data_IF_745038195977
#
_entry.id   IF_745038195977
#
_cell.length_a   1.000
_cell.length_b   1.000
_cell.length_c   1.000
_cell.angle_alpha   90.00
_cell.angle_beta   90.00
_cell.angle_gamma   90.00
#
_symmetry.space_group_name_H-M   'P 1'
#
loop_
_entity.id
_entity.type
_entity.pdbx_description
1 polymer ?
#
# COMPACT_ATOMS: atom_id res chain seq x y z
N UNK A 1 -46.56 -17.52 19.62
CA UNK A 1 -45.43 -16.82 18.63
C UNK A 1 -44.32 -18.26 18.02
N UNK A 2 -44.61 -19.29 17.13
CA UNK A 2 -43.84 -20.23 16.89
C UNK A 2 -42.21 -19.62 16.95
N UNK A 3 -41.19 -20.56 17.83
CA UNK A 3 -40.00 -20.51 17.61
C UNK A 3 -39.72 -20.77 16.00
N UNK A 4 -39.22 -20.94 15.30
CA UNK A 4 -38.70 -21.04 13.99
C UNK A 4 -38.13 -21.99 14.40
N UNK A 5 -37.24 -22.95 13.52
CA UNK A 5 -36.89 -24.56 13.50
C UNK A 5 -35.51 -24.20 13.19
N UNK A 6 -34.52 -23.90 14.17
CA UNK A 6 -33.14 -23.59 13.96
C UNK A 6 -32.28 -24.50 12.99
N UNK A 7 -33.09 -25.57 12.84
CA UNK A 7 -32.37 -26.87 11.37
C UNK A 7 -33.04 -26.14 10.19
N UNK A 8 -33.99 -26.28 10.22
CA UNK A 8 -35.12 -25.15 9.22
C UNK A 8 -34.41 -23.99 8.26
N UNK A 9 -33.77 -23.27 8.99
CA UNK A 9 -32.78 -21.78 9.22
C UNK A 9 -31.37 -22.12 8.67
N UNK A 10 -30.65 -22.91 9.18
CA UNK A 10 -29.44 -23.22 8.84
C UNK A 10 -29.25 -23.65 7.32
N UNK A 11 -30.23 -24.33 6.89
CA UNK A 11 -30.43 -25.29 5.62
C UNK A 11 -31.14 -24.63 4.81
N UNK A 12 -31.88 -23.56 4.65
CA UNK A 12 -31.96 -21.75 3.98
C UNK A 12 -30.58 -21.12 3.69
N UNK A 13 -29.67 -21.04 5.31
CA UNK A 13 -28.42 -20.25 5.06
C UNK A 13 -27.24 -20.85 4.19
N UNK A 14 -27.51 -22.59 4.16
CA UNK A 14 -26.93 -23.25 3.23
C UNK A 14 -27.00 -23.48 1.79
N UNK A 15 -28.15 -23.08 1.24
CA UNK A 15 -28.76 -23.17 0.41
C UNK A 15 -28.62 -21.44 -0.70
N UNK A 16 -28.88 -20.62 0.47
CA UNK A 16 -28.18 -19.45 -0.42
C UNK A 16 -26.86 -19.23 -0.31
N UNK A 17 -25.94 -19.45 0.73
CA UNK A 17 -24.24 -19.83 0.15
C UNK A 17 -23.97 -20.67 -0.82
N UNK A 18 -24.59 -22.24 -1.55
CA UNK A 18 -24.36 -22.82 -2.41
C UNK A 18 -25.13 -22.34 -3.70
N UNK A 19 -25.60 -21.54 -3.67
CA UNK A 19 -26.31 -20.53 -4.57
C UNK A 19 -25.59 -19.14 -4.82
N UNK A 20 -25.24 -18.63 -4.20
CA UNK A 20 -24.08 -17.69 -4.30
C UNK A 20 -22.76 -18.33 -4.30
N UNK A 21 -21.98 -19.67 -3.93
CA UNK A 21 -21.19 -20.01 -4.53
C UNK A 21 -21.48 -20.28 -5.98
N UNK A 22 -22.09 -21.14 -6.72
CA UNK A 22 -22.56 -21.46 -8.27
C UNK A 22 -22.73 -20.24 -8.92
N UNK A 23 -23.19 -19.15 -8.78
CA UNK A 23 -23.45 -17.97 -9.82
C UNK A 23 -21.44 -17.35 -9.38
N UNK A 24 -20.88 -17.44 -8.51
CA UNK A 24 -19.70 -17.26 -8.21
C UNK A 24 -18.82 -18.15 -9.54
N UNK A 25 -19.11 -19.12 -9.77
CA UNK A 25 -18.48 -20.33 -10.17
C UNK A 25 -18.87 -19.77 -12.27
N UNK A 26 -20.48 -19.52 -12.01
CA UNK A 26 -20.34 -19.11 -13.70
C UNK A 26 -20.00 -18.27 -14.29
N UNK A 27 -19.71 -16.77 -13.46
CA UNK A 27 -19.15 -16.32 -13.75
C UNK A 27 -17.34 -16.28 -14.00
N UNK A 28 -16.75 -17.44 -13.58
CA UNK A 28 -15.58 -17.75 -13.37
C UNK A 28 -14.87 -18.74 -14.54
N UNK A 29 -14.93 -18.49 -15.67
CA UNK A 29 -14.46 -19.34 -16.87
C UNK A 29 -13.86 -19.00 -17.18
N UNK A 30 -12.32 -19.23 -17.28
CA UNK A 30 -11.50 -19.85 -18.40
C UNK A 30 -10.74 -20.68 -17.25
N UNK A 31 -10.19 -21.94 -18.36
CA UNK A 31 -9.76 -22.86 -17.71
C UNK A 31 -8.44 -22.83 -18.05
N UNK A 32 -7.59 -23.01 -16.87
CA UNK A 32 -5.26 -23.37 -16.88
C UNK A 32 -5.40 -24.50 -16.47
N UNK A 33 -4.38 -25.25 -16.91
CA UNK A 33 -4.04 -26.93 -16.40
C UNK A 33 -3.41 -27.29 -15.22
N UNK A 34 -3.86 -26.40 -14.45
CA UNK A 34 -2.62 -26.81 -13.03
C UNK A 34 -3.58 -26.41 -11.79
N UNK A 35 -4.27 -26.93 -11.59
CA UNK A 35 -4.49 -27.41 -9.81
C UNK A 35 -4.78 -26.10 -8.92
N UNK A 36 -4.61 -24.93 -9.41
CA UNK A 36 -4.67 -23.59 -8.67
C UNK A 36 -6.40 -23.13 -7.81
N UNK A 37 -6.30 -23.08 -6.79
CA UNK A 37 -7.73 -22.53 -6.32
C UNK A 37 -8.48 -21.51 -7.40
N UNK A 38 -9.55 -21.42 -7.53
CA UNK A 38 -10.09 -20.78 -8.81
C UNK A 38 -10.35 -19.18 -7.96
N UNK A 39 -9.06 -18.58 -8.44
CA UNK A 39 -8.84 -16.81 -8.06
C UNK A 39 -9.93 -16.24 -9.71
N UNK A 40 -11.09 -15.81 -9.13
CA UNK A 40 -12.11 -14.94 -10.35
C UNK A 40 -11.09 -13.76 -11.19
N UNK A 41 -10.60 -13.70 -11.96
CA UNK A 41 -9.46 -13.07 -12.34
C UNK A 41 -10.28 -11.95 -13.04
N UNK A 42 -11.14 -10.81 -12.55
CA UNK A 42 -10.87 -9.28 -13.28
C UNK A 42 -12.14 -8.77 -12.25
N UNK A 43 -10.99 -7.60 -11.75
CA UNK A 43 -11.65 -6.91 -10.93
C UNK A 43 -12.76 -6.10 -12.05
N UNK A 44 -13.97 -5.11 -11.70
CA UNK A 44 -14.44 -4.46 -12.11
C UNK A 44 -13.78 -2.98 -12.48
N UNK A 45 -13.04 -2.60 -13.30
CA UNK A 45 -12.66 -1.54 -13.72
C UNK A 45 -13.27 -0.37 -12.56
N UNK A 46 -12.85 0.56 -12.21
CA UNK A 46 -13.09 1.62 -11.44
C UNK A 46 -14.05 2.20 -12.52
N UNK A 47 -15.15 2.32 -12.37
CA UNK A 47 -15.61 3.46 -13.24
C UNK A 47 -15.66 4.98 -13.14
N UNK A 48 -14.68 6.11 -14.03
CA UNK A 48 -14.64 6.98 -13.42
C UNK A 48 -16.20 7.49 -13.36
N UNK A 49 -16.83 7.59 -13.03
CA UNK A 49 -18.25 8.34 -13.29
C UNK A 49 -18.77 10.07 -13.57
N UNK A 50 -17.54 10.44 -12.92
CA UNK A 50 -17.49 11.92 -13.04
C UNK A 50 -16.18 12.58 -13.65
N UNK A 51 -15.44 12.20 -14.64
CA UNK A 51 -14.77 12.58 -15.20
C UNK A 51 -14.86 13.56 -16.31
N UNK A 52 -14.62 14.87 -16.64
CA UNK A 52 -14.67 15.58 -16.94
C UNK A 52 -13.90 16.44 -17.59
N UNK A 53 -13.62 16.27 -19.12
CA UNK A 53 -13.08 16.85 -19.74
C UNK A 53 -13.67 18.19 -19.98
N UNK A 54 -12.63 19.21 -19.66
CA UNK A 54 -13.24 20.73 -19.40
C UNK A 54 -12.61 20.75 -20.88
N UNK A 55 -13.53 22.02 -21.30
CA UNK A 55 -13.11 22.71 -22.68
C UNK A 55 -11.99 23.28 -22.33
N UNK A 56 -11.07 23.26 -23.08
CA UNK A 56 -9.93 24.43 -23.20
C UNK A 56 -10.38 25.49 -23.70
N UNK A 57 -10.67 26.68 -23.05
CA UNK A 57 -11.17 27.88 -23.47
C UNK A 57 -10.23 28.30 -24.71
N UNK A 58 -10.35 28.75 -25.94
CA UNK A 58 -9.41 29.01 -26.92
C UNK A 58 -9.25 30.56 -26.70
N UNK A 59 -9.76 31.33 -26.04
CA UNK A 59 -9.36 32.66 -25.67
C UNK A 59 -8.79 33.08 -24.32
N UNK A 60 -7.45 32.36 -24.06
CA UNK A 60 -6.74 32.94 -23.20
C UNK A 60 -4.99 33.27 -23.87
N UNK A 61 -4.78 34.55 -24.06
CA UNK A 61 -3.70 34.75 -24.54
C UNK A 61 -3.23 35.58 -23.16
N UNK A 62 -2.01 34.61 -22.47
CA UNK A 62 -0.54 34.48 -22.06
C UNK A 62 -1.15 33.15 -20.88
N UNK A 63 -0.61 31.61 -21.67
CA UNK A 63 -0.42 30.93 -20.47
C UNK A 63 0.02 31.03 -19.23
N UNK A 64 -0.71 31.56 -18.35
CA UNK A 64 -0.22 31.46 -16.63
C UNK A 64 -0.19 30.07 -16.09
N UNK A 65 0.61 29.12 -15.79
CA UNK A 65 0.39 28.32 -14.88
C UNK A 65 -0.61 28.44 -13.67
N UNK A 66 -1.38 27.62 -13.18
CA UNK A 66 -1.96 28.09 -12.31
C UNK A 66 -1.27 27.17 -10.98
N UNK A 67 -0.68 28.19 -10.81
CA UNK A 67 0.14 27.65 -9.36
C UNK A 67 -0.42 27.57 -8.07
N UNK A 68 -2.16 27.48 -8.15
CA UNK A 68 -2.99 27.67 -7.08
C UNK A 68 -3.31 25.87 -7.32
N UNK A 69 -3.20 25.32 -8.24
CA UNK A 69 -3.16 23.88 -8.12
C UNK A 69 -2.54 23.07 -7.55
N UNK A 70 -2.74 22.68 -5.94
CA UNK A 70 -1.35 22.31 -5.37
C UNK A 70 -1.52 20.59 -5.81
N UNK A 71 -0.14 20.04 -6.03
CA UNK A 71 0.52 19.08 -6.61
C UNK A 71 -0.41 17.78 -5.63
N UNK A 72 -0.69 17.87 -4.01
CA UNK A 72 -1.43 16.99 -3.78
C UNK A 72 -2.59 17.55 -3.57
N UNK A 73 -3.63 17.77 -4.18
CA UNK A 73 -5.02 18.31 -3.97
C UNK A 73 -6.04 17.29 -2.99
N UNK A 74 -6.32 17.64 -1.95
CA UNK A 74 -8.14 17.48 -1.48
C UNK A 74 -8.80 16.98 -3.02
N UNK A 75 -9.01 15.46 -2.74
CA UNK A 75 -10.23 15.33 -3.84
C UNK A 75 -9.51 14.43 -5.13
N UNK A 76 -8.15 14.57 -5.81
CA UNK A 76 -7.80 13.66 -6.18
C UNK A 76 -6.64 14.28 -7.63
N UNK A 77 -6.71 16.09 -7.49
CA UNK A 77 -5.62 16.01 -8.48
C UNK A 77 -6.25 16.11 -9.38
N UNK A 78 -5.43 15.91 -11.06
CA UNK A 78 -5.82 15.43 -12.34
C UNK A 78 -7.04 14.77 -12.78
N UNK A 79 -8.16 15.58 -13.48
CA UNK A 79 -9.42 15.09 -13.71
C UNK A 79 -9.39 14.61 -15.31
N UNK A 80 -8.36 14.35 -15.64
CA UNK A 80 -8.40 13.82 -17.48
C UNK A 80 -8.67 12.27 -17.54
N UNK A 81 -9.79 11.78 -18.15
CA UNK A 81 -10.12 10.91 -18.12
C UNK A 81 -9.02 9.54 -19.41
N UNK A 82 -7.89 10.15 -20.42
CA UNK A 82 -7.18 9.62 -20.80
C UNK A 82 -5.92 9.00 -20.08
N UNK A 83 -5.99 10.15 -19.25
CA UNK A 83 -4.28 9.79 -17.74
C UNK A 83 -5.05 8.60 -16.96
N UNK A 84 -6.14 9.03 -15.91
CA UNK A 84 -7.17 8.30 -15.00
C UNK A 84 -7.05 6.91 -15.71
N UNK A 85 -7.11 6.38 -16.94
CA UNK A 85 -7.48 5.17 -17.57
C UNK A 85 -6.09 4.40 -16.92
N UNK A 86 -4.59 5.23 -17.49
CA UNK A 86 -3.49 4.78 -17.68
C UNK A 86 -3.27 4.66 -16.56
N UNK A 87 -3.99 5.17 -15.25
CA UNK A 87 -2.75 5.37 -13.99
C UNK A 87 -3.49 3.51 -13.44
N UNK A 88 -3.97 2.65 -14.01
CA UNK A 88 -4.54 1.04 -13.82
C UNK A 88 -4.49 0.78 -12.33
N UNK A 89 -4.11 -0.38 -11.89
CA UNK A 89 -4.93 -0.29 -10.12
C UNK A 89 -4.28 1.11 -9.71
N UNK A 90 -3.79 2.09 -9.51
CA UNK A 90 -3.52 3.20 -8.78
C UNK A 90 -4.61 3.92 -8.88
N UNK A 91 -5.21 4.18 -9.54
CA UNK A 91 -6.83 4.78 -9.88
C UNK A 91 -7.65 5.05 -8.70
N UNK A 92 -7.37 3.75 -7.79
CA UNK A 92 -8.60 3.67 -6.92
C UNK A 92 -7.96 3.89 -5.56
N UNK A 93 -6.82 4.63 -5.11
CA UNK A 93 -6.08 5.28 -4.50
C UNK A 93 -6.67 7.03 -4.22
N UNK A 94 -6.60 7.80 -5.48
CA UNK A 94 -6.93 8.55 -5.83
C UNK A 94 -8.15 9.05 -4.89
N UNK A 95 -7.42 10.13 -3.84
CA UNK A 95 -8.57 10.92 -2.78
C UNK A 95 -8.09 10.93 -1.20
N UNK A 96 -8.55 11.61 -0.62
CA UNK A 96 -8.23 11.26 0.90
C UNK A 96 -8.92 10.70 1.84
N UNK A 97 -8.45 9.79 2.65
CA UNK A 97 -8.54 8.42 3.35
C UNK A 97 -7.98 8.57 4.97
N UNK A 98 -9.06 8.62 5.55
CA UNK A 98 -8.46 8.53 6.81
C UNK A 98 -9.17 7.13 7.69
N UNK A 99 -8.26 7.02 8.42
CA UNK A 99 -8.49 5.60 9.83
C UNK A 99 -9.12 6.90 11.08
N UNK A 100 -9.49 5.18 12.00
CA UNK A 100 -10.14 5.21 13.06
C UNK A 100 -9.33 5.89 13.86
N UNK A 101 -9.80 6.42 15.49
CA UNK A 101 -8.72 6.65 16.15
C UNK A 101 -7.88 5.89 16.74
N UNK A 102 -8.34 4.51 16.70
CA UNK A 102 -7.61 3.12 16.58
C UNK A 102 -7.30 2.32 16.21
N UNK A 103 -7.28 2.67 14.65
CA UNK A 103 -7.41 1.79 13.29
C UNK A 103 -6.08 1.29 12.96
N UNK A 104 -4.72 2.31 13.37
CA UNK A 104 -3.43 1.92 13.42
C UNK A 104 -2.94 1.23 14.61
N UNK A 105 -1.93 0.69 14.23
CA UNK A 105 -1.28 -0.36 15.31
C UNK A 105 0.55 -0.14 14.86
N UNK A 106 1.50 0.49 15.59
CA UNK A 106 3.10 0.37 14.97
C UNK A 106 3.94 -0.50 16.47
N UNK A 107 4.90 -1.06 16.03
CA UNK A 107 5.74 -1.52 16.97
C UNK A 107 6.99 -1.25 16.53
N UNK A 108 7.45 -0.71 17.21
CA UNK A 108 8.70 0.87 16.94
C UNK A 108 9.41 0.17 17.95
N UNK A 109 10.93 -0.59 17.52
CA UNK A 109 12.36 -0.86 18.39
C UNK A 109 12.95 0.50 18.51
N UNK A 110 13.16 1.09 19.41
CA UNK A 110 14.28 2.34 19.21
C UNK A 110 15.53 1.44 20.08
N UNK A 111 16.59 1.80 19.72
CA UNK A 111 17.95 1.51 19.89
C UNK A 111 18.25 2.87 21.17
N UNK A 112 18.80 2.46 22.14
CA UNK A 112 18.98 3.09 23.68
C UNK A 112 19.53 2.30 24.32
N UNK A 113 21.39 2.33 24.58
CA UNK A 113 22.48 2.35 24.80
C UNK A 113 22.39 2.05 26.66
N UNK A 114 21.52 2.33 27.73
CA UNK A 114 20.75 2.16 28.62
C UNK A 114 19.40 1.28 28.76
N UNK A 115 19.43 0.94 27.89
CA UNK A 115 18.25 -0.13 28.00
C UNK A 115 18.96 -1.55 28.27
N UNK A 116 18.16 -2.70 28.83
CA UNK A 116 18.90 -3.70 29.41
C UNK A 116 19.50 -4.71 27.84
N UNK A 117 19.01 -4.50 27.18
CA UNK A 117 19.58 -5.23 25.93
C UNK A 117 19.85 -3.81 24.67
N UNK A 118 20.00 -3.21 25.33
CA UNK A 118 20.61 -1.73 24.36
C UNK A 118 19.38 -1.10 23.35
N UNK A 119 17.94 -1.38 23.70
CA UNK A 119 16.59 -0.18 22.94
C UNK A 119 15.55 -0.77 24.11
N UNK A 120 14.57 -0.22 23.39
CA UNK A 120 12.85 0.07 23.74
C UNK A 120 12.14 -0.23 22.86
N UNK A 121 11.14 -1.45 23.53
CA UNK A 121 9.92 -0.67 22.22
C UNK A 121 8.90 0.33 22.61
N UNK A 122 8.67 1.21 21.26
CA UNK A 122 7.20 2.46 21.47
C UNK A 122 6.26 1.45 20.80
N UNK A 123 5.34 0.92 21.09
CA UNK A 123 4.21 0.45 20.68
C UNK A 123 3.00 1.50 20.71
N UNK A 124 2.08 1.61 19.75
CA UNK A 124 1.08 2.21 19.95
C UNK A 124 0.49 2.20 19.06
N UNK A 125 -0.96 2.07 19.38
CA UNK A 125 -2.16 2.70 18.39
C UNK A 125 -2.06 3.90 17.71
N UNK A 126 -2.50 4.42 16.57
CA UNK A 126 -2.14 5.46 15.93
C UNK A 126 -3.48 5.67 15.17
N UNK A 127 -3.59 7.11 14.65
CA UNK A 127 -4.62 7.73 13.52
C UNK A 127 -3.92 8.05 12.79
N UNK A 128 -4.09 8.11 11.35
CA UNK A 128 -3.19 9.03 10.35
C UNK A 128 -4.51 9.42 8.94
N UNK A 129 -3.89 10.37 8.42
CA UNK A 129 -4.64 11.17 6.89
C UNK A 129 -3.59 10.37 5.77
N UNK A 130 -3.89 9.99 4.77
CA UNK A 130 -3.66 9.58 3.58
C UNK A 130 -4.32 10.28 2.62
N UNK A 131 -3.64 11.22 1.52
CA UNK A 131 -4.12 11.83 0.49
C UNK A 131 -3.29 11.77 -0.90
N UNK A 132 -3.81 11.47 -1.85
CA UNK A 132 -3.07 10.68 -2.92
C UNK A 132 -3.87 12.02 -3.97
N UNK A 133 -3.22 12.17 -5.30
CA UNK A 133 -3.53 12.84 -6.25
C UNK A 133 -2.87 12.71 -7.92
N UNK A 134 -3.46 12.63 -8.78
CA UNK A 134 -3.15 12.36 -10.02
C UNK A 134 -2.35 13.34 -10.32
N UNK A 135 -1.36 13.48 -10.88
CA UNK A 135 -0.79 14.63 -11.51
C UNK A 135 -1.28 14.09 -13.37
N UNK A 136 -0.58 15.53 -13.78
CA UNK A 136 -0.62 15.70 -15.54
C UNK A 136 0.24 15.27 -16.27
N UNK A 137 0.08 14.71 -17.26
CA UNK A 137 0.42 14.09 -18.29
C UNK A 137 1.17 12.42 -17.71
N UNK A 138 1.44 12.41 -18.60
CA UNK A 138 2.14 10.82 -18.85
C UNK A 138 3.86 11.09 -18.52
N UNK A 139 4.57 10.55 -17.85
CA UNK A 139 6.09 10.93 -17.87
C UNK A 139 6.80 9.65 -18.71
N UNK A 140 7.33 9.74 -20.06
CA UNK A 140 8.17 9.03 -20.73
C UNK A 140 8.99 8.59 -20.35
N UNK A 141 10.07 7.23 -19.97
CA UNK A 141 11.30 7.43 -19.99
C UNK A 141 11.45 6.89 -21.70
N UNK A 142 12.55 7.59 -21.93
CA UNK A 142 13.09 7.15 -23.53
C UNK A 142 14.80 6.55 -23.37
N UNK A 143 14.73 5.09 -24.14
CA UNK A 143 16.03 5.25 -24.08
C UNK A 143 15.58 3.58 -25.03
N UNK A 144 16.61 3.54 -26.32
CA UNK A 144 15.99 2.40 -27.56
C UNK A 144 15.05 2.42 -28.53
N UNK A 145 14.19 1.45 -28.69
CA UNK A 145 13.67 1.55 -29.75
C UNK A 145 11.87 1.11 -29.47
N UNK A 146 11.70 1.40 -27.86
CA UNK A 146 10.37 1.61 -26.88
C UNK A 146 10.37 2.49 -25.65
N UNK A 147 9.45 2.60 -25.35
CA UNK A 147 9.44 3.56 -23.96
C UNK A 147 8.90 2.77 -23.05
N UNK A 148 9.12 3.44 -21.50
CA UNK A 148 8.13 3.07 -20.95
C UNK A 148 7.77 4.12 -20.05
N UNK A 149 6.15 4.35 -20.44
CA UNK A 149 4.89 5.24 -19.45
C UNK A 149 5.38 5.12 -18.03
N UNK A 150 5.61 6.48 -17.57
CA UNK A 150 5.25 6.81 -16.21
C UNK A 150 4.05 7.23 -15.82
N UNK A 151 2.74 6.67 -15.41
CA UNK A 151 1.27 6.95 -14.93
C UNK A 151 1.43 7.32 -13.46
N UNK A 152 1.39 8.43 -12.87
CA UNK A 152 1.80 9.18 -11.25
C UNK A 152 1.11 9.42 -10.81
N UNK A 153 0.90 8.99 -9.21
CA UNK A 153 -0.17 9.49 -7.90
C UNK A 153 1.22 10.41 -7.09
N UNK A 154 1.05 11.42 -6.58
CA UNK A 154 1.39 11.78 -5.50
C UNK A 154 0.69 11.36 -4.01
N UNK A 155 1.15 11.50 -3.39
CA UNK A 155 0.87 11.17 -1.88
C UNK A 155 1.72 11.83 -0.73
N UNK A 156 0.77 11.85 0.57
CA UNK A 156 1.42 12.12 1.79
C UNK A 156 0.54 11.62 2.38
N UNK A 157 1.03 11.67 4.05
CA UNK A 157 0.58 11.10 4.71
C UNK A 157 1.26 11.55 6.04
N UNK A 158 -0.04 11.57 6.98
CA UNK A 158 0.54 11.88 8.39
C UNK A 158 -0.19 11.27 9.71
N UNK A 159 0.85 10.70 10.65
CA UNK A 159 0.31 9.70 11.42
C UNK A 159 0.51 10.77 12.66
N UNK A 160 -0.40 10.38 13.87
CA UNK A 160 -0.75 10.81 14.94
C UNK A 160 -0.94 10.08 16.27
N UNK A 161 -0.59 10.04 17.51
CA UNK A 161 -0.86 9.46 18.38
C UNK A 161 -2.76 9.72 18.72
N UNK A 162 -2.65 8.23 19.02
CA UNK A 162 -4.35 8.01 19.16
C UNK A 162 -4.50 8.32 20.86
N UNK A 163 -3.75 8.16 21.32
CA UNK A 163 -3.90 8.38 23.45
C UNK A 163 -2.74 8.44 24.05
N UNK A 164 -3.03 8.68 24.99
CA UNK A 164 -1.80 8.61 25.60
C UNK A 164 -1.01 10.29 26.04
N UNK A 165 0.20 10.62 26.88
CA UNK A 165 0.28 11.96 26.79
C UNK A 165 0.64 13.07 25.84
N UNK A 166 0.89 11.70 24.58
CA UNK A 166 0.88 12.81 23.34
C UNK A 166 -0.25 12.76 22.19
N UNK A 167 -1.40 12.42 23.09
CA UNK A 167 -2.67 12.00 22.09
C UNK A 167 -2.59 13.70 21.19
N UNK A 168 -2.94 13.12 20.08
CA UNK A 168 -3.04 14.30 18.92
C UNK A 168 -1.87 14.83 18.22
N UNK A 169 -0.83 14.64 18.88
CA UNK A 169 0.45 15.02 18.35
C UNK A 169 0.47 14.13 17.16
N UNK A 170 1.10 14.95 16.19
CA UNK A 170 2.18 14.36 14.89
C UNK A 170 3.27 13.82 15.32
N UNK A 171 3.56 12.39 14.96
CA UNK A 171 4.82 12.04 15.75
C UNK A 171 5.05 10.97 13.75
N UNK A 172 5.19 11.05 13.02
CA UNK A 172 5.29 11.11 11.42
C UNK A 172 4.40 11.56 10.31
N UNK A 173 5.74 12.19 9.45
CA UNK A 173 5.19 12.97 7.76
C UNK A 173 6.21 12.07 6.93
N UNK A 174 5.17 11.17 5.92
CA UNK A 174 5.72 11.25 4.62
C UNK A 174 4.92 11.27 3.47
N UNK A 175 5.75 11.58 2.22
CA UNK A 175 5.79 12.05 1.29
C UNK A 175 6.66 11.11 -0.23
N UNK A 176 5.55 11.30 -1.33
CA UNK A 176 6.24 10.27 -2.11
C UNK A 176 5.29 10.23 -3.38
N UNK A 177 5.31 9.02 -4.39
CA UNK A 177 5.19 8.81 -5.23
C UNK A 177 4.63 7.59 -5.53
N UNK A 178 3.74 6.86 -6.08
CA UNK A 178 3.06 5.83 -6.88
C UNK A 178 3.21 5.93 -8.20
N UNK A 179 3.79 4.79 -9.29
CA UNK A 179 3.66 5.26 -10.29
C UNK A 179 3.71 3.18 -11.29
N UNK A 180 2.93 3.74 -12.17
CA UNK A 180 2.18 2.70 -12.76
C UNK A 180 2.65 2.50 -14.03
N UNK A 181 3.84 1.57 -14.48
CA UNK A 181 4.42 1.41 -15.43
C UNK A 181 3.63 0.72 -16.68
N UNK A 182 4.08 1.30 -17.42
CA UNK A 182 3.38 0.73 -19.08
C UNK A 182 4.66 0.92 -20.31
N UNK A 183 4.13 -0.15 -21.13
CA UNK A 183 5.75 -0.26 -22.37
C UNK A 183 4.67 0.38 -23.55
N UNK A 184 5.03 0.62 -24.31
CA UNK A 184 4.73 1.69 -25.39
C UNK A 184 5.33 1.91 -26.04
N UNK A 185 5.09 2.46 -27.35
CA UNK A 185 5.57 2.79 -28.58
C UNK A 185 6.80 4.19 -28.57
N UNK A 186 7.79 4.54 -29.27
CA UNK A 186 8.74 5.44 -28.94
C UNK A 186 8.13 6.59 -29.99
N UNK A 187 7.85 7.38 -29.76
CA UNK A 187 7.82 8.58 -31.10
C UNK A 187 9.57 9.24 -31.17
N UNK A 188 9.32 9.95 -32.18
CA UNK A 188 10.08 10.82 -32.40
C UNK A 188 10.03 12.60 -32.38
N UNK A 189 11.14 12.81 -32.36
CA UNK A 189 11.32 13.99 -32.00
C UNK A 189 11.22 14.97 -30.64
N UNK A 190 11.00 15.99 -30.52
CA UNK A 190 11.27 16.59 -29.69
C UNK A 190 9.47 16.64 -28.86
N UNK A 191 8.71 16.13 -29.21
CA UNK A 191 7.25 16.07 -28.95
C UNK A 191 6.72 14.48 -28.76
N UNK A 192 7.89 13.76 -29.19
CA UNK A 192 7.47 12.05 -28.87
C UNK A 192 6.02 11.77 -29.27
N UNK A 193 5.96 12.14 -30.44
CA UNK A 193 4.29 11.62 -31.57
C UNK A 193 4.94 10.51 -32.16
N UNK A 194 4.08 10.25 -32.84
CA UNK A 194 4.34 9.72 -34.05
C UNK A 194 4.98 10.29 -35.38
N UNK A 195 5.88 10.23 -36.23
CA UNK A 195 6.55 8.67 -36.79
C UNK A 195 6.79 8.24 -35.60
N UNK A 196 6.66 6.77 -35.62
CA UNK A 196 7.31 5.67 -33.91
C UNK A 196 9.08 5.79 -34.88
N UNK A 197 9.65 5.22 -33.92
CA UNK A 197 11.52 5.53 -34.23
C UNK A 197 11.62 4.35 -35.10
N UNK A 198 12.15 4.11 -35.74
CA UNK A 198 12.38 2.96 -37.32
C UNK A 198 12.45 2.15 -37.09
N UNK A 199 13.18 1.33 -35.85
CA UNK A 199 13.01 0.20 -35.00
C UNK A 199 12.29 -0.32 -34.18
N UNK A 200 10.85 0.61 -34.41
CA UNK A 200 9.98 0.17 -33.12
C UNK A 200 9.32 -1.47 -32.78
N UNK A 201 9.50 -2.34 -32.44
CA UNK A 201 9.18 -3.62 -32.44
C UNK A 201 7.76 -3.82 -32.31
N UNK A 202 7.26 -5.21 -33.17
CA UNK A 202 5.85 -5.00 -33.31
C UNK A 202 5.72 -6.72 -33.09
N UNK A 203 5.14 -7.16 -32.27
CA UNK A 203 4.46 -6.39 -30.93
C UNK A 203 5.70 -6.09 -30.10
N UNK A 204 5.36 -5.18 -29.19
CA UNK A 204 5.66 -4.28 -27.92
C UNK A 204 6.63 -5.95 -27.03
N UNK A 205 7.55 -5.05 -26.51
CA UNK A 205 7.67 -6.19 -25.25
C UNK A 205 6.42 -6.17 -24.20
N UNK A 206 6.34 -7.15 -23.47
CA UNK A 206 5.13 -7.28 -22.42
C UNK A 206 6.00 -6.81 -20.72
N UNK A 207 5.51 -5.74 -20.31
CA UNK A 207 6.01 -5.09 -18.98
C UNK A 207 5.73 -6.56 -18.33
N UNK A 208 6.75 -6.68 -17.43
CA UNK A 208 6.92 -7.98 -16.42
C UNK A 208 5.61 -7.33 -15.27
N UNK A 209 4.92 -8.54 -14.65
CA UNK A 209 3.38 -8.17 -14.39
C UNK A 209 4.08 -7.84 -12.93
N UNK A 210 5.12 -8.08 -12.04
CA UNK A 210 6.08 -7.71 -10.87
C UNK A 210 7.13 -6.59 -11.04
N UNK A 211 6.89 -5.92 -12.00
CA UNK A 211 7.56 -4.74 -12.31
C UNK A 211 6.79 -3.11 -12.44
N UNK A 212 5.30 -3.55 -12.43
CA UNK A 212 4.15 -2.51 -12.70
C UNK A 212 3.98 -1.64 -12.30
N UNK A 213 4.44 -1.89 -10.63
CA UNK A 213 4.00 -0.76 -9.68
C UNK A 213 5.58 0.11 -8.80
N UNK A 214 5.58 0.75 -9.04
CA UNK A 214 6.48 1.31 -8.18
C UNK A 214 6.18 2.10 -7.08
N UNK A 215 6.71 2.42 -5.72
CA UNK A 215 6.15 3.33 -4.94
C UNK A 215 7.72 4.03 -4.64
N UNK A 216 7.83 5.36 -4.80
CA UNK A 216 9.38 6.11 -4.42
C UNK A 216 8.93 7.05 -2.86
N UNK A 217 9.46 6.89 -2.00
CA UNK A 217 9.12 7.63 -0.48
C UNK A 217 10.52 8.35 -0.10
N UNK A 218 10.45 9.45 0.53
CA UNK A 218 11.14 10.83 0.93
C UNK A 218 10.33 10.40 2.35
N UNK A 219 11.21 10.33 3.34
CA UNK A 219 11.18 9.52 4.98
C UNK A 219 12.17 10.93 5.69
N UNK A 220 11.34 11.63 6.51
CA UNK A 220 11.77 12.76 7.62
C UNK A 220 13.42 11.96 7.99
N UNK A 221 13.17 10.75 8.34
CA UNK A 221 14.02 10.16 9.51
C UNK A 221 15.45 10.06 8.32
N UNK A 222 15.75 10.66 7.24
CA UNK A 222 16.30 10.46 6.56
C UNK A 222 17.60 9.63 5.79
N UNK A 223 15.78 8.83 4.80
CA UNK A 223 15.92 7.92 3.83
C UNK A 223 14.79 8.63 2.88
N UNK A 224 15.44 7.73 1.64
CA UNK A 224 14.79 8.38 -0.20
C UNK A 224 14.37 6.63 -0.34
N UNK A 225 13.36 6.24 -0.45
CA UNK A 225 13.20 4.18 -0.63
C UNK A 225 12.48 4.69 -2.30
N UNK A 226 12.97 3.57 -2.86
CA UNK A 226 12.51 2.89 -4.18
C UNK A 226 11.95 1.57 -4.02
N UNK A 227 10.73 1.72 -4.08
CA UNK A 227 10.15 -0.25 -4.01
C UNK A 227 9.49 -0.32 -4.95
N UNK A 228 10.13 -1.70 -5.67
CA UNK A 228 9.19 -2.06 -6.93
C UNK A 228 8.57 -3.30 -6.58
N UNK A 229 7.34 -3.22 -7.52
CA UNK A 229 6.77 -4.52 -7.35
C UNK A 229 5.28 -4.60 -8.46
N UNK A 230 4.59 -5.24 -8.04
CA UNK A 230 2.88 -5.90 -8.63
C UNK A 230 1.90 -5.11 -8.14
N UNK A 231 0.83 -5.73 -9.02
CA UNK A 231 -0.51 -5.51 -8.71
C UNK A 231 -1.25 -7.21 -8.84
N UNK A 232 -2.32 -7.09 -7.92
CA UNK A 232 -3.04 -8.81 -8.05
C UNK A 232 -4.65 -8.20 -7.46
N UNK A 233 -5.62 -9.11 -8.07
CA UNK A 233 -6.99 -7.98 -8.18
C UNK A 233 -8.05 -9.44 -7.59
N UNK A 234 -8.76 -9.44 -6.67
CA UNK A 234 -9.51 -10.78 -6.75
C UNK A 234 -10.64 -10.23 -6.03
N UNK A 235 -12.23 -11.39 -6.12
CA UNK A 235 -13.26 -11.12 -5.06
C UNK A 235 -13.36 -11.38 -3.83
N UNK A 236 -13.75 -10.58 -3.06
CA UNK A 236 -14.05 -10.77 -1.55
C UNK A 236 -12.78 -10.39 -0.58
N UNK A 237 -12.88 -10.18 0.36
CA UNK A 237 -11.79 -10.13 1.63
C UNK A 237 -10.47 -10.54 1.07
N UNK A 238 -9.24 -9.46 1.63
CA UNK A 238 -8.00 -10.08 1.48
C UNK A 238 -7.75 -11.28 2.71
N UNK A 239 -6.63 -12.01 2.50
CA UNK A 239 -6.14 -12.95 3.23
C UNK A 239 -5.26 -12.22 3.91
N UNK A 240 -5.49 -11.11 4.93
CA UNK A 240 -4.05 -11.03 5.75
C UNK A 240 -3.15 -11.69 6.72
N UNK A 241 -1.51 -11.59 5.55
CA UNK A 241 -0.54 -12.46 6.40
C UNK A 241 -0.48 -12.40 7.83
N UNK A 242 -0.06 -13.26 8.56
CA UNK A 242 0.74 -13.10 9.99
C UNK A 242 1.87 -12.17 9.67
N UNK A 243 1.92 -11.21 10.04
CA UNK A 243 3.25 -10.67 10.65
C UNK A 243 4.05 -11.12 11.88
N UNK A 244 5.79 -10.59 11.65
CA UNK A 244 6.44 -11.04 12.86
C UNK A 244 7.62 -9.72 13.03
N UNK A 245 7.04 -9.12 14.09
CA UNK A 245 7.97 -7.82 14.34
C UNK A 245 9.34 -8.31 15.31
N UNK A 246 9.18 -9.88 15.90
CA UNK A 246 10.22 -10.11 16.57
C UNK A 246 11.81 -9.89 15.57
N UNK A 247 12.79 -9.51 16.62
CA UNK A 247 14.16 -9.49 16.16
C UNK A 247 15.12 -10.80 15.61
N UNK A 248 15.15 -10.87 14.24
CA UNK A 248 15.79 -12.25 13.65
C UNK A 248 17.02 -12.71 14.83
N UNK A 249 17.34 -11.71 15.33
CA UNK A 249 18.73 -12.72 16.51
C UNK A 249 18.68 -11.41 17.45
N UNK A 250 19.13 -12.21 18.29
CA UNK A 250 19.77 -11.60 19.85
C UNK A 250 19.10 -12.23 21.00
N UNK A 251 18.85 -13.68 20.63
CA UNK A 251 18.26 -14.51 21.67
C UNK A 251 16.95 -14.18 22.38
N UNK A 252 16.69 -15.15 23.24
CA UNK A 252 15.32 -14.87 23.91
C UNK A 252 14.54 -13.36 24.59
N UNK A 253 15.99 -13.05 25.10
CA UNK A 253 16.16 -11.65 25.81
C UNK A 253 15.56 -10.37 25.00
N UNK A 254 15.70 -10.43 23.75
CA UNK A 254 15.00 -9.54 22.81
C UNK A 254 13.95 -9.70 22.53
N UNK A 255 13.35 -10.62 22.66
CA UNK A 255 11.51 -10.86 22.33
C UNK A 255 10.74 -10.59 23.74
N UNK A 256 11.36 -10.26 25.09
CA UNK A 256 10.80 -10.19 26.21
C UNK A 256 9.92 -9.14 26.18
N UNK A 257 10.97 -7.96 25.51
CA UNK A 257 9.72 -6.31 25.35
C UNK A 257 8.50 -6.72 24.56
N UNK A 258 8.28 -7.53 23.96
CA UNK A 258 7.28 -8.16 22.59
C UNK A 258 6.22 -8.30 23.47
N UNK A 259 6.13 -9.10 24.84
CA UNK A 259 5.46 -10.30 25.99
C UNK A 259 5.47 -11.63 24.80
N UNK A 260 3.64 -12.17 24.86
CA UNK A 260 3.98 -13.32 24.38
C UNK A 260 4.34 -13.77 22.73
N UNK A 261 4.93 -14.18 22.08
CA UNK A 261 5.18 -15.17 20.68
C UNK A 261 4.11 -15.80 20.43
N UNK A 262 2.64 -15.20 20.06
CA UNK A 262 1.41 -15.62 19.40
C UNK A 262 0.99 -14.70 18.48
N UNK A 263 0.30 -14.89 17.57
CA UNK A 263 -0.23 -14.54 16.01
C UNK A 263 -1.56 -13.25 16.79
N UNK A 264 -1.83 -13.58 17.88
CA UNK A 264 -2.85 -12.35 18.22
C UNK A 264 -2.07 -11.49 19.26
N UNK A 265 -1.07 -11.61 19.76
CA UNK A 265 -0.47 -10.40 20.14
C UNK A 265 -0.14 -9.07 19.04
N UNK A 266 -0.33 -8.30 19.05
CA UNK A 266 -0.24 -6.99 18.18
C UNK A 266 1.18 -6.42 18.40
N UNK A 267 1.92 -6.46 19.53
CA UNK A 267 2.95 -6.54 19.33
C UNK A 267 4.48 -7.59 18.48
N UNK A 268 4.02 -8.79 18.18
CA UNK A 268 4.77 -9.35 17.56
C UNK A 268 3.73 -9.66 16.55
N UNK A 269 2.58 -9.43 15.84
CA UNK A 269 2.04 -9.44 14.61
C UNK A 269 0.83 -8.37 14.24
N UNK A 270 1.54 -7.00 13.62
CA UNK A 270 0.88 -6.15 14.19
C UNK A 270 -0.28 -5.97 13.25
N UNK A 271 -0.60 -6.87 12.19
CA UNK A 271 -1.45 -7.07 11.26
C UNK A 271 -2.40 -7.47 11.83
N UNK A 272 -2.81 -8.29 12.91
CA UNK A 272 -3.91 -8.49 13.52
C UNK A 272 -4.81 -7.69 13.61
N UNK A 273 -4.92 -6.10 13.29
CA UNK A 273 -5.54 -5.09 13.96
C UNK A 273 -6.50 -4.79 12.40
N UNK A 274 -5.57 -5.44 11.16
CA UNK A 274 -6.58 -5.46 9.72
C UNK A 274 -7.59 -6.40 9.99
N UNK A 275 -7.35 -7.67 10.39
CA UNK A 275 -8.37 -8.82 10.51
C UNK A 275 -8.91 -8.48 11.42
N UNK A 276 -8.98 -7.65 12.32
CA UNK A 276 -9.98 -6.91 13.78
C UNK A 276 -10.94 -6.23 13.45
N UNK A 277 -10.42 -5.10 11.92
CA UNK A 277 -11.35 -4.68 11.02
C UNK A 277 -12.25 -5.01 10.05
N UNK A 278 -11.70 -6.23 9.48
CA UNK A 278 -12.52 -6.90 8.58
C UNK A 278 -13.37 -7.93 9.34
N UNK A 279 -13.22 -8.63 10.36
CA UNK A 279 -14.29 -9.71 11.39
C UNK A 279 -15.34 -8.28 12.03
N UNK A 280 -14.71 -7.25 12.64
CA UNK A 280 -15.90 -5.64 12.89
C UNK A 280 -16.66 -5.61 11.71
N UNK A 281 -16.27 -5.51 10.47
CA UNK A 281 -16.85 -5.17 9.58
C UNK A 281 -18.02 -6.74 8.99
N UNK A 282 -17.77 -7.94 9.12
CA UNK A 282 -18.68 -9.22 8.65
C UNK A 282 -19.43 -9.13 9.83
N UNK A 283 -19.23 -8.55 11.33
CA UNK A 283 -20.36 -8.38 12.52
C UNK A 283 -21.40 -7.60 11.93
N UNK A 284 -21.40 -6.39 11.30
CA UNK A 284 -21.88 -5.47 10.85
C UNK A 284 -23.13 -5.71 9.60
N UNK A 285 -22.46 -6.92 9.16
CA UNK A 285 -23.57 -7.34 7.91
C UNK A 285 -22.39 -6.58 6.89
N UNK A 286 -21.97 -6.20 6.76
CA UNK A 286 -20.78 -5.21 5.89
C UNK A 286 -19.67 -6.34 5.09
N UNK A 287 -19.62 -6.45 4.06
CA UNK A 287 -18.97 -7.90 3.21
C UNK A 287 -17.94 -7.23 2.19
N UNK A 288 -16.74 -7.10 1.79
CA UNK A 288 -15.92 -7.11 0.92
C UNK A 288 -16.10 -7.73 -0.35
N UNK A 289 -16.69 -7.23 -1.30
CA UNK A 289 -16.83 -7.09 -2.66
C UNK A 289 -15.95 -7.77 -3.28
N UNK A 290 -14.83 -6.64 -3.45
CA UNK A 290 -13.22 -7.06 -4.47
C UNK A 290 -12.29 -6.52 -3.98
N UNK A 291 -11.37 -6.47 -4.40
CA UNK A 291 -9.85 -6.12 -3.41
C UNK A 291 -8.55 -6.02 -4.52
N UNK A 292 -7.96 -4.82 -4.74
CA UNK A 292 -6.93 -4.69 -5.40
C UNK A 292 -5.82 -4.54 -4.74
N UNK A 293 -4.62 -5.45 -5.13
CA UNK A 293 -3.68 -5.34 -4.07
C UNK A 293 -2.34 -4.87 -4.79
N UNK A 294 -1.89 -3.84 -4.06
CA UNK A 294 -0.33 -3.13 -4.73
C UNK A 294 0.55 -3.95 -3.43
N UNK A 295 2.10 -4.57 -4.31
CA UNK A 295 2.56 -5.11 -3.39
C UNK A 295 4.15 -4.94 -4.22
N UNK A 296 5.16 -4.19 -3.14
CA UNK A 296 5.90 -3.27 -3.49
C UNK A 296 7.30 -3.90 -2.41
N UNK A 297 8.40 -4.41 -3.05
CA UNK A 297 9.62 -4.82 -2.19
C UNK A 297 10.95 -3.80 -2.83
N UNK A 298 11.77 -3.59 -2.30
CA UNK A 298 13.19 -3.09 -2.35
C UNK A 298 13.96 -3.79 -2.47
N UNK A 299 13.73 -5.22 -2.10
CA UNK A 299 14.48 -6.34 -2.88
C UNK A 299 13.99 -6.92 -4.35
N UNK A 300 13.17 -6.40 -5.14
CA UNK A 300 12.58 -6.12 -6.04
C UNK A 300 13.20 -5.59 -7.32
N UNK A 301 14.57 -5.49 -7.09
CA UNK A 301 15.07 -4.28 -8.09
C UNK A 301 15.12 -2.81 -7.62
N UNK A 302 14.78 -3.04 -6.36
CA UNK A 302 14.63 -1.47 -5.39
C UNK A 302 15.95 -0.96 -4.56
N UNK A 303 15.46 0.19 -4.33
CA UNK A 303 17.30 0.79 -3.63
C UNK A 303 16.25 1.40 -2.37
N UNK A 304 17.22 1.93 -1.24
CA UNK A 304 16.94 2.73 0.00
C UNK A 304 18.37 3.80 -0.04
N UNK A 305 18.27 4.92 -0.24
CA UNK A 305 19.34 6.14 -0.15
C UNK A 305 19.55 6.44 1.73
N UNK A 306 20.61 5.83 2.67
CA UNK A 306 20.44 6.51 3.71
C UNK A 306 20.96 7.24 3.70
N UNK A 307 20.99 8.87 5.31
CA UNK A 307 21.77 9.39 5.37
C UNK A 307 23.03 8.76 6.58
N UNK A 308 23.95 9.44 6.55
CA UNK A 308 25.36 8.84 7.15
C UNK A 308 25.40 8.08 8.49
N UNK A 309 24.18 9.17 9.25
CA UNK A 309 24.42 8.88 10.74
C UNK A 309 23.13 7.32 10.65
N UNK A 310 22.31 7.23 9.46
CA UNK A 310 21.23 6.26 9.83
C UNK A 310 22.10 4.83 8.95
N UNK A 311 22.90 5.60 8.40
CA UNK A 311 24.13 4.08 7.94
C UNK A 311 24.84 3.62 9.31
N UNK A 312 25.22 4.65 9.93
CA UNK A 312 25.85 4.24 10.96
C UNK A 312 25.48 3.12 12.77
N UNK A 313 24.18 3.96 12.95
CA UNK A 313 23.34 3.59 13.68
C UNK A 313 21.56 2.87 13.97
N UNK A 314 21.18 2.77 12.39
CA UNK A 314 20.30 2.64 12.54
C UNK A 314 19.83 2.40 11.14
N UNK A 315 20.68 1.76 10.33
CA UNK A 315 20.38 1.46 8.82
C UNK A 315 19.11 0.87 8.37
N UNK A 316 18.33 1.57 7.29
CA UNK A 316 17.44 0.24 6.72
C UNK A 316 17.72 -0.02 5.27
N UNK A 317 18.19 -1.18 5.68
CA UNK A 317 18.45 -2.31 4.40
C UNK A 317 16.98 -2.46 3.98
N UNK A 318 16.14 -2.95 4.13
CA UNK A 318 14.94 -2.87 3.37
C UNK A 318 13.78 -2.53 3.74
N UNK A 319 12.76 -1.89 3.16
CA UNK A 319 11.08 -1.59 2.82
C UNK A 319 10.30 -2.78 1.96
N UNK A 320 9.19 -2.88 2.36
CA UNK A 320 8.33 -3.35 1.97
C UNK A 320 7.16 -3.29 2.40
N UNK A 321 6.16 -3.21 1.38
CA UNK A 321 4.33 -2.34 1.75
C UNK A 321 3.83 -3.36 0.97
N UNK A 322 2.45 -3.99 1.00
CA UNK A 322 1.57 -4.38 0.80
C UNK A 322 0.14 -3.29 1.01
N UNK A 323 -0.19 -2.47 0.16
CA UNK A 323 -1.98 -2.10 0.44
C UNK A 323 -2.90 -2.53 -0.29
N UNK A 324 -3.92 -3.27 0.46
CA UNK A 324 -4.87 -4.08 0.17
C UNK A 324 -6.67 -2.14 0.15
N UNK A 325 -6.56 -2.24 -1.36
CA UNK A 325 -8.31 -1.40 -1.32
C UNK A 325 -9.37 -2.29 -2.06
N UNK A 326 -10.11 -2.03 -0.98
CA UNK A 326 -10.76 -2.93 -0.51
C UNK A 326 -12.72 -1.71 -1.08
N UNK A 327 -13.68 -2.69 -1.82
CA UNK A 327 -14.66 -1.65 -2.50
C UNK A 327 -15.92 -2.83 -1.30
N UNK A 328 -16.40 -1.87 -0.49
CA UNK A 328 -17.53 -2.59 0.42
C UNK A 328 -18.73 -3.06 -0.12
N UNK A 329 -19.59 -3.94 0.45
CA UNK A 329 -21.21 -4.25 0.52
C UNK A 329 -21.78 -3.00 0.42
N UNK A 330 -21.38 -1.22 1.26
CA UNK A 330 -22.18 -0.70 1.53
C UNK A 330 -21.99 0.81 0.60
N UNK A 331 -21.21 0.44 -0.08
CA UNK A 331 -20.30 1.39 -1.34
C UNK A 331 -19.74 2.13 -0.84
N UNK A 332 -18.69 2.01 0.18
CA UNK A 332 -17.67 2.30 0.91
C UNK A 332 -16.71 2.12 0.46
N UNK A 333 -15.36 2.94 0.21
CA UNK A 333 -13.98 2.09 0.20
C UNK A 333 -12.99 1.89 1.45
N UNK A 334 -12.85 0.77 1.36
CA UNK A 334 -11.38 0.87 2.53
C UNK A 334 -10.32 0.59 2.05
N UNK A 335 -9.32 1.10 2.54
CA UNK A 335 -7.74 0.88 1.90
C UNK A 335 -7.34 0.42 3.73
N UNK A 336 -6.76 -0.67 3.33
CA UNK A 336 -5.48 -1.60 4.40
C UNK A 336 -4.09 -1.40 3.88
N UNK A 337 -3.68 -1.40 4.95
CA UNK A 337 -2.10 -1.38 4.49
C UNK A 337 -1.26 -1.83 5.29
N UNK A 338 -0.19 -2.91 5.50
CA UNK A 338 0.95 -3.28 6.41
C UNK A 338 2.41 -2.88 5.14
N UNK A 339 3.00 -2.28 6.47
CA UNK A 339 4.33 -2.17 5.77
C UNK A 339 5.70 -2.24 6.73
N UNK A 340 6.45 -2.87 6.14
CA UNK A 340 7.41 -3.63 7.08
C UNK A 340 8.81 -2.76 6.75
N UNK A 341 9.46 -2.62 7.51
CA UNK A 341 10.79 -1.88 7.59
C UNK A 341 12.01 -2.36 8.55
N UNK A 342 12.58 -3.05 7.91
CA UNK A 342 14.11 -3.67 8.93
C UNK A 342 14.71 -2.71 9.13
N UNK A 343 14.85 -2.21 10.37
CA UNK A 343 16.13 -1.68 10.93
C UNK A 343 17.31 -2.43 11.68
N UNK A 344 18.75 -1.61 11.09
CA UNK A 344 19.63 -2.24 11.54
C UNK A 344 20.52 -1.74 12.81
N UNK A 345 20.23 -2.35 13.74
CA UNK A 345 20.76 -1.06 15.00
C UNK A 345 22.16 -1.82 15.43
N UNK A 346 23.33 -0.79 15.42
CA UNK A 346 24.50 -0.85 16.17
C UNK A 346 24.36 -1.12 17.96
N UNK A 347 24.03 -1.99 18.25
CA UNK A 347 24.23 -2.44 19.60
C UNK A 347 25.54 -2.52 20.37
N UNK A 348 25.45 -2.00 21.81
CA UNK A 348 26.73 -2.89 22.87
C UNK A 348 26.13 -4.26 23.05
N UNK A 349 27.39 -4.90 22.94
CA UNK A 349 27.33 -6.46 23.47
C UNK A 349 28.58 -6.26 24.17
N UNK A 350 27.89 -7.13 24.99
CA UNK A 350 28.89 -7.77 26.59
C UNK A 350 29.31 -6.97 27.38
N UNK A 351 30.41 -7.15 28.06
CA UNK A 351 30.34 -5.62 29.33
C UNK A 351 31.59 -4.59 29.09
N UNK A 352 32.09 -4.68 27.01
CA UNK A 352 32.85 -3.69 26.79
C UNK A 352 32.04 -2.73 25.84
N UNK A 353 31.59 -1.72 26.28
CA UNK A 353 30.88 -0.51 25.57
C UNK A 353 31.46 -0.43 24.30
N UNK A 354 32.64 -0.77 24.17
CA UNK A 354 33.37 -0.51 22.44
C UNK A 354 32.50 -1.42 21.90
N UNK A 355 32.50 -2.33 22.35
CA UNK A 355 32.08 -3.80 21.60
C UNK A 355 30.68 -3.46 21.00
N UNK A 356 30.41 -3.34 19.73
CA UNK A 356 28.80 -3.01 19.10
C UNK A 356 28.66 -4.65 18.40
N UNK A 357 27.74 -4.57 18.17
CA UNK A 357 27.10 -5.86 17.08
C UNK A 357 25.71 -5.24 16.49
N UNK A 358 25.54 -5.38 15.02
CA UNK A 358 24.55 -5.31 14.48
C UNK A 358 23.32 -6.66 14.54
N UNK A 359 22.16 -5.81 14.92
CA UNK A 359 20.68 -6.80 14.42
C UNK A 359 19.47 -6.04 14.13
N UNK A 360 19.10 -7.19 13.73
CA UNK A 360 17.87 -6.78 12.77
C UNK A 360 16.73 -6.59 13.52
N UNK A 361 16.01 -5.85 13.27
CA UNK A 361 14.52 -5.25 13.91
C UNK A 361 13.65 -4.81 12.45
N UNK A 362 12.34 -5.76 12.44
CA UNK A 362 11.21 -5.29 11.63
C UNK A 362 10.81 -4.14 12.57
N UNK A 363 10.32 -3.16 11.93
CA UNK A 363 9.16 -2.26 12.44
C UNK A 363 7.92 -2.01 11.61
N UNK A 364 7.40 -2.32 12.07
CA UNK A 364 5.60 -2.71 11.06
C UNK A 364 4.73 -2.08 11.60
N UNK A 365 4.26 -1.47 10.47
CA UNK A 365 3.05 -0.56 11.19
C UNK A 365 1.88 -1.28 10.47
N UNK A 366 0.75 -1.24 10.66
CA UNK A 366 -0.36 -1.52 10.12
C UNK A 366 -1.79 -0.76 10.05
N UNK A 367 -2.39 -0.19 9.30
CA UNK A 367 -3.92 0.32 9.83
C UNK A 367 -4.82 -0.14 8.54
N UNK A 368 -5.88 0.91 9.01
CA UNK A 368 -7.23 0.41 8.12
C UNK A 368 -8.02 2.18 8.00
N UNK A 369 -7.87 2.32 6.74
CA UNK A 369 -8.55 3.73 6.43
C UNK A 369 -9.69 3.30 5.23
N UNK A 370 -10.59 4.66 5.86
CA UNK A 370 -11.99 4.55 4.75
C UNK A 370 -11.50 6.15 3.83
N UNK A 371 -11.94 5.95 2.95
CA UNK A 371 -12.34 7.07 2.14
C UNK A 371 -13.22 8.18 2.45
N UNK A 372 -13.01 9.54 2.11
CA UNK A 372 -13.47 10.63 2.64
C UNK A 372 -13.80 11.66 1.57
N UNK A 373 -13.10 11.38 0.51
CA UNK A 373 -13.16 12.42 -0.66
C UNK A 373 -12.34 11.93 -1.40
#
# INVERSE_FOLDING_TARGET
MSKQDPIAQLQVEIAQLQSAFEDLNKHCSETNSHGAIFRCASCIPQQFSHCANKPTNPQQPNFVPDFNVPLIADGGGNQDCEILKKLGPLAGLIGTWVSTRYGGFNVMPIPQDNAPNGFILKNMSYYEVMTFSAIQGKVANRAGNYEQDAYTIFYSQRVFFADGPQKDELIHAENGSWLHQVIAPQGQGTLNKKPWVPDTPDPLPVQAPDLTIVKQVSVPHGNSILAIGGHDCFRGAPSIPVANALPTAGGASFKVPYGPDIPENPNVNPNIVLQVALDSLYQQSIGVIDTTVLDVDTQADGNIANTPFMQTHSNVPRFKTTMWLERLSNGQNMLQYSQDITLDFSLINGKDPSKRSRYMFPHITANTLFKVQ
#
